data_IF_329267177800
#
_entry.id   IF_329267177800
#
_cell.length_a   1.000
_cell.length_b   1.000
_cell.length_c   1.000
_cell.angle_alpha   90.00
_cell.angle_beta   90.00
_cell.angle_gamma   90.00
#
_symmetry.space_group_name_H-M   'P 1'
#
loop_
_entity.id
_entity.type
_entity.pdbx_description
1 polymer ?
#
# COMPACT_ATOMS: atom_id res chain seq x y z
N UNK A 1 8.58 -7.60 1.16
CA UNK A 1 9.29 -6.33 1.25
C UNK A 1 9.64 -5.74 2.83
N UNK A 2 10.55 -4.72 2.37
CA UNK A 2 11.30 -4.27 3.90
C UNK A 2 10.75 -2.72 4.51
N UNK A 3 10.76 -2.38 5.84
CA UNK A 3 10.47 -0.96 6.24
C UNK A 3 11.26 -0.19 5.46
N UNK A 4 12.36 -0.68 5.60
CA UNK A 4 13.90 0.29 4.30
C UNK A 4 13.29 0.83 3.64
N UNK A 5 12.62 0.03 2.39
CA UNK A 5 12.47 -0.22 1.38
C UNK A 5 11.43 1.07 1.32
N UNK A 6 10.38 1.43 2.30
CA UNK A 6 9.42 2.44 2.31
C UNK A 6 10.20 3.50 2.63
N UNK A 7 11.03 3.47 3.82
CA UNK A 7 11.85 4.47 4.37
C UNK A 7 12.72 5.23 3.33
N UNK A 8 13.20 4.39 2.46
CA UNK A 8 14.26 4.83 1.29
C UNK A 8 13.50 5.88 0.56
N UNK A 9 12.18 5.18 0.06
CA UNK A 9 11.62 5.77 -1.13
C UNK A 9 11.02 7.23 -0.91
N UNK A 10 10.28 7.57 0.56
CA UNK A 10 9.97 8.74 1.14
C UNK A 10 11.27 9.59 1.58
N UNK A 11 12.13 9.10 1.64
CA UNK A 11 13.35 9.97 1.86
C UNK A 11 13.48 10.73 0.37
N UNK A 12 14.00 9.89 -0.92
CA UNK A 12 13.49 10.33 -1.86
C UNK A 12 12.80 11.37 -2.34
N UNK A 13 11.51 10.82 -2.00
CA UNK A 13 10.50 11.96 -2.34
C UNK A 13 10.40 13.29 -1.65
N UNK A 14 10.87 13.36 -0.49
CA UNK A 14 11.39 14.48 0.51
C UNK A 14 12.35 15.30 -0.03
N UNK A 15 13.67 14.32 -0.36
CA UNK A 15 14.57 14.76 -1.08
C UNK A 15 14.53 15.72 -2.39
N UNK A 16 13.52 15.15 -3.37
CA UNK A 16 12.81 16.24 -4.40
C UNK A 16 12.60 17.31 -4.37
N UNK A 17 11.29 17.60 -3.23
CA UNK A 17 10.78 18.55 -3.05
C UNK A 17 12.10 19.77 -2.07
N UNK A 18 13.03 19.37 -1.51
CA UNK A 18 13.64 20.46 -0.96
C UNK A 18 14.82 20.89 -2.20
N UNK A 19 15.02 19.88 -3.26
CA UNK A 19 15.81 20.54 -3.94
C UNK A 19 14.81 21.05 -5.53
N UNK A 20 13.56 21.52 -4.91
CA UNK A 20 12.67 21.92 -6.14
C UNK A 20 12.08 23.24 -6.07
N UNK A 21 12.76 23.42 -4.36
CA UNK A 21 12.20 24.52 -2.88
C UNK A 21 13.23 25.45 -3.92
N UNK A 22 13.17 27.01 -4.10
CA UNK A 22 12.28 27.79 -4.11
C UNK A 22 11.81 28.01 -5.76
N UNK A 23 11.78 26.65 -6.55
CA UNK A 23 11.80 27.13 -8.07
C UNK A 23 10.68 27.46 -8.66
N UNK A 24 9.77 26.94 -7.28
CA UNK A 24 7.86 26.74 -7.86
C UNK A 24 7.22 27.25 -6.59
N UNK A 25 6.05 27.33 -6.99
CA UNK A 25 5.05 27.56 -5.98
C UNK A 25 4.74 26.47 -4.62
N UNK A 26 5.18 26.58 -3.56
CA UNK A 26 5.29 25.76 -2.30
C UNK A 26 4.01 25.34 -2.16
N UNK A 27 2.69 26.14 -2.18
CA UNK A 27 1.58 25.25 -1.62
C UNK A 27 1.33 24.38 -2.86
N UNK A 28 1.59 24.11 -4.15
CA UNK A 28 1.66 23.08 -5.38
C UNK A 28 2.14 21.93 -4.95
N UNK A 29 3.82 22.32 -4.33
CA UNK A 29 4.31 21.39 -4.40
C UNK A 29 3.74 20.92 -2.77
N UNK A 30 3.49 21.27 -1.90
CA UNK A 30 3.20 20.58 -0.80
C UNK A 30 2.09 19.55 -0.95
N UNK A 31 1.06 19.80 -1.74
CA UNK A 31 -0.25 19.12 -2.42
C UNK A 31 0.49 17.98 -3.34
N UNK A 32 1.35 18.51 -4.54
CA UNK A 32 1.49 16.94 -4.80
C UNK A 32 2.87 15.77 -4.23
N UNK A 33 3.41 16.45 -3.65
CA UNK A 33 4.15 15.64 -2.52
C UNK A 33 3.20 15.18 -1.33
N UNK A 34 2.61 15.59 -1.09
CA UNK A 34 1.35 14.64 0.02
C UNK A 34 0.60 14.11 -0.93
N UNK A 35 0.43 13.67 -1.94
CA UNK A 35 -0.15 13.07 -2.85
C UNK A 35 0.81 11.72 -3.48
N UNK A 36 1.81 12.16 -3.43
CA UNK A 36 2.99 11.30 -3.53
C UNK A 36 3.28 10.43 -2.34
N UNK A 37 3.39 10.89 -1.51
CA UNK A 37 3.69 10.23 -0.10
C UNK A 37 2.18 9.31 0.39
N UNK A 38 1.29 9.64 0.01
CA UNK A 38 0.16 9.05 0.48
C UNK A 38 -0.27 8.13 -0.62
N UNK A 39 0.21 8.08 -1.96
CA UNK A 39 0.40 7.01 -2.72
C UNK A 39 1.29 6.01 -2.64
N UNK A 40 2.54 6.54 -2.07
CA UNK A 40 3.31 5.15 -1.23
C UNK A 40 3.62 4.40 -0.22
N UNK A 41 2.29 4.87 0.54
CA UNK A 41 1.91 4.14 1.63
C UNK A 41 0.48 3.41 1.35
N UNK A 42 0.16 3.83 0.53
CA UNK A 42 -1.10 2.75 -0.57
C UNK A 42 -0.41 1.41 -0.81
N UNK A 43 0.44 1.72 -1.84
CA UNK A 43 0.96 0.96 -2.90
C UNK A 43 2.13 -0.28 -1.48
N UNK A 44 2.80 0.08 -0.19
CA UNK A 44 3.37 -1.02 0.60
C UNK A 44 2.56 -1.46 1.36
N UNK A 45 1.35 -0.85 2.13
CA UNK A 45 0.05 -1.62 2.39
C UNK A 45 -0.37 -2.04 1.72
N UNK A 46 -0.71 -2.32 0.46
CA UNK A 46 -1.39 -3.42 -0.39
C UNK A 46 -0.54 -4.00 -0.81
N UNK A 47 0.55 -4.08 -0.56
CA UNK A 47 1.69 -5.24 -1.17
C UNK A 47 1.70 -6.41 0.49
N UNK A 48 1.89 -5.73 1.30
CA UNK A 48 1.59 -6.11 3.15
C UNK A 48 0.71 -7.08 2.71
N UNK A 49 -0.51 -6.16 2.51
CA UNK A 49 -1.79 -7.11 2.90
C UNK A 49 -1.66 -8.69 2.08
N UNK A 50 -1.71 -8.17 0.93
CA UNK A 50 -0.96 -9.38 -0.30
C UNK A 50 -0.20 -10.39 0.07
N UNK A 51 1.01 -10.28 1.04
CA UNK A 51 2.07 -10.92 1.44
C UNK A 51 1.16 -12.12 2.50
N UNK A 52 0.80 -11.45 3.42
CA UNK A 52 -0.16 -11.97 4.45
C UNK A 52 -1.35 -13.25 3.87
N UNK A 53 -1.83 -12.67 3.05
CA UNK A 53 -3.23 -13.16 2.24
C UNK A 53 -3.02 -14.62 1.91
N UNK A 54 -1.00 -14.74 1.01
CA UNK A 54 -0.44 -15.53 0.35
C UNK A 54 0.24 -16.61 1.33
N UNK A 55 0.22 -15.84 2.63
CA UNK A 55 1.09 -17.03 3.49
C UNK A 55 -0.29 -17.45 4.01
N UNK A 56 -1.47 -17.24 4.88
CA UNK A 56 -2.90 -17.56 5.21
C UNK A 56 -3.06 -18.53 3.94
N UNK A 57 -2.89 -18.17 2.52
CA UNK A 57 -3.67 -19.73 1.45
C UNK A 57 -2.81 -20.61 1.36
N UNK A 58 -1.60 -20.32 1.26
CA UNK A 58 -0.68 -21.37 1.41
C UNK A 58 -0.70 -22.44 2.58
N UNK A 59 -0.55 -21.99 3.98
CA UNK A 59 -0.71 -22.42 5.32
C UNK A 59 -2.39 -23.13 5.38
N UNK A 60 -3.06 -22.51 4.83
CA UNK A 60 -4.86 -23.44 5.03
C UNK A 60 -4.68 -24.52 3.59
N UNK A 61 -3.96 -23.82 2.38
CA UNK A 61 -4.28 -25.58 1.68
C UNK A 61 -3.21 -26.47 1.95
N UNK A 62 -2.24 -26.26 2.90
CA UNK A 62 -1.26 -27.49 3.55
C UNK A 62 -2.53 -27.85 4.70
N UNK A 63 -3.35 -27.36 4.98
CA UNK A 63 -4.08 -27.99 6.14
C UNK A 63 -5.58 -28.52 5.55
N UNK A 64 -6.26 -27.65 4.52
CA UNK A 64 -7.95 -28.74 4.68
C UNK A 64 -8.09 -28.73 3.11
N UNK A 65 -9.00 -29.20 2.75
CA UNK A 65 -9.84 -29.61 1.08
C UNK A 65 -9.80 -28.35 0.54
N UNK A 66 -10.51 -27.51 -0.59
CA UNK A 66 -10.26 -26.73 -1.62
C UNK A 66 -10.95 -25.80 -1.47
N UNK A 67 -12.59 -25.93 -0.88
CA UNK A 67 -13.19 -25.51 -0.90
C UNK A 67 -13.68 -24.23 -0.01
N UNK A 68 -13.58 -24.43 1.46
CA UNK A 68 -13.33 -23.51 2.68
C UNK A 68 -12.49 -22.20 2.20
N UNK A 69 -11.31 -23.27 1.70
CA UNK A 69 -9.77 -22.25 1.27
C UNK A 69 -9.88 -20.97 0.29
N UNK A 70 -10.86 -21.32 -0.64
CA UNK A 70 -11.70 -20.52 -2.01
C UNK A 70 -12.60 -19.28 -1.24
N UNK A 71 -13.83 -19.45 -0.52
CA UNK A 71 -14.19 -18.44 0.42
C UNK A 71 -13.44 -17.60 1.39
N UNK A 72 -12.79 -18.41 2.25
CA UNK A 72 -11.91 -17.03 3.12
C UNK A 72 -10.79 -16.27 2.24
N UNK A 73 -10.32 -16.99 1.36
CA UNK A 73 -9.62 -16.00 0.39
C UNK A 73 -10.34 -14.86 -0.25
N UNK A 74 -11.75 -15.67 -0.38
CA UNK A 74 -12.28 -14.17 -1.43
C UNK A 74 -13.03 -13.17 -0.88
N UNK A 75 -13.32 -13.81 0.82
CA UNK A 75 -13.92 -12.78 1.71
C UNK A 75 -12.18 -11.56 2.22
N UNK A 76 -11.21 -12.29 2.35
CA UNK A 76 -10.08 -10.95 2.88
C UNK A 76 -10.19 -10.38 1.25
N UNK A 77 -9.80 -10.52 0.49
CA UNK A 77 -9.84 -9.76 -1.24
C UNK A 77 -11.04 -8.86 -1.31
N UNK A 78 -11.96 -9.16 -1.04
CA UNK A 78 -13.11 -7.60 -0.65
C UNK A 78 -12.84 -6.88 0.30
N UNK A 79 -12.75 -7.51 1.62
CA UNK A 79 -12.62 -6.51 2.83
C UNK A 79 -11.10 -5.87 2.58
N UNK A 80 -10.11 -6.15 1.85
CA UNK A 80 -9.45 -5.32 1.19
C UNK A 80 -9.94 -4.24 -0.16
N UNK A 81 -10.35 -4.46 -1.13
CA UNK A 81 -10.82 -3.85 -1.87
C UNK A 81 -11.81 -2.82 -1.15
N UNK A 82 -12.29 -3.13 -0.65
CA UNK A 82 -13.89 -2.03 0.50
C UNK A 82 -12.60 -1.18 1.55
N UNK A 83 -11.29 -1.35 2.09
CA UNK A 83 -10.69 -0.76 2.46
C UNK A 83 -10.42 0.49 1.60
N UNK A 84 -9.22 -0.17 0.22
CA UNK A 84 -8.78 0.60 -0.54
C UNK A 84 -9.59 1.38 -1.18
N UNK A 85 -11.30 1.03 -1.35
CA UNK A 85 -12.26 2.00 -1.72
C UNK A 85 -12.40 3.12 -0.74
N UNK A 86 -12.44 3.07 0.37
CA UNK A 86 -12.96 3.91 1.71
C UNK A 86 -11.67 4.83 1.57
N UNK A 87 -10.02 4.25 1.73
CA UNK A 87 -8.80 4.99 1.88
C UNK A 87 -8.77 6.39 0.94
N UNK A 88 -9.63 5.79 -0.53
CA UNK A 88 -9.26 6.42 -1.56
C UNK A 88 -10.13 6.96 -2.94
N UNK A 89 -11.53 6.76 -2.40
CA UNK A 89 -12.45 6.98 -3.12
C UNK A 89 -13.77 7.82 -2.12
N UNK A 90 -13.38 8.08 -1.09
CA UNK A 90 -13.73 8.86 -0.22
C UNK A 90 -13.59 10.20 0.00
#
# INVERSE_FOLDING_TARGET
MSVEDYRDNARRILDNLLNETPKADREQLLDAYADLLTQLYAHHSHQMLTEVIEDARTRLDARLSPDPVRQTIAGVQTTMQDIWNSLWKG
#
